data_IF_027794937103
#
_entry.id   IF_027794937103
#
_cell.length_a   1.000
_cell.length_b   1.000
_cell.length_c   1.000
_cell.angle_alpha   90.00
_cell.angle_beta   90.00
_cell.angle_gamma   90.00
#
_symmetry.space_group_name_H-M   'P 1'
#
loop_
_entity.id
_entity.type
_entity.pdbx_description
1 polymer ?
#
# COMPACT_ATOMS: atom_id res chain seq x y z
N UNK A 1 -31.64 -25.64 -43.19
CA UNK A 1 -32.03 -24.27 -42.65
C UNK A 1 -32.74 -24.41 -41.50
N UNK A 2 -31.97 -23.73 -40.34
CA UNK A 2 -32.33 -23.60 -39.08
C UNK A 2 -33.28 -22.37 -38.72
N UNK A 3 -34.56 -22.77 -38.13
CA UNK A 3 -35.44 -21.01 -37.91
C UNK A 3 -34.93 -20.80 -36.78
N UNK A 4 -34.83 -19.39 -36.52
CA UNK A 4 -34.30 -18.48 -35.79
C UNK A 4 -35.93 -18.00 -35.19
N UNK A 5 -36.08 -18.40 -34.13
CA UNK A 5 -37.23 -17.72 -33.41
C UNK A 5 -36.92 -16.44 -33.06
N UNK A 6 -38.09 -15.65 -33.41
CA UNK A 6 -38.24 -13.74 -32.89
C UNK A 6 -37.73 -13.81 -31.54
N UNK A 7 -37.32 -12.42 -31.90
CA UNK A 7 -36.26 -12.45 -30.27
C UNK A 7 -37.52 -11.96 -29.21
N UNK A 8 -37.71 -11.44 -27.88
CA UNK A 8 -38.77 -11.48 -27.84
C UNK A 8 -38.89 -9.97 -27.01
N UNK A 9 -39.92 -9.71 -26.81
CA UNK A 9 -40.28 -8.24 -26.83
C UNK A 9 -39.88 -7.57 -25.50
N UNK A 10 -39.29 -6.17 -26.01
CA UNK A 10 -39.20 -5.21 -24.66
C UNK A 10 -40.27 -5.22 -23.87
N UNK A 11 -40.25 -6.13 -22.79
CA UNK A 11 -41.13 -5.60 -21.46
C UNK A 11 -40.54 -4.10 -20.91
N UNK A 12 -41.01 -2.96 -20.90
CA UNK A 12 -40.68 -2.10 -20.21
C UNK A 12 -40.63 -2.17 -18.68
N UNK A 13 -39.45 -2.10 -18.17
CA UNK A 13 -39.17 -2.14 -16.84
C UNK A 13 -39.48 -0.58 -16.60
N UNK A 14 -39.97 -0.10 -15.57
CA UNK A 14 -40.61 1.43 -14.87
C UNK A 14 -38.85 1.52 -14.86
N UNK A 15 -38.84 2.58 -15.18
CA UNK A 15 -37.80 4.01 -14.75
C UNK A 15 -37.64 4.01 -13.34
N UNK A 16 -36.69 3.81 -12.48
CA UNK A 16 -36.88 4.53 -11.31
C UNK A 16 -36.55 6.06 -11.62
N UNK A 17 -37.62 6.87 -11.33
CA UNK A 17 -37.44 8.22 -11.01
C UNK A 17 -36.15 8.07 -9.46
N UNK A 18 -35.15 8.91 -9.57
CA UNK A 18 -34.45 9.11 -8.70
C UNK A 18 -34.96 10.13 -8.14
N UNK A 19 -35.98 10.34 -7.05
CA UNK A 19 -36.26 11.61 -6.78
C UNK A 19 -35.54 12.31 -5.97
N UNK A 20 -35.43 13.45 -6.06
CA UNK A 20 -34.10 14.83 -5.14
C UNK A 20 -34.71 14.64 -3.78
N UNK A 21 -33.41 14.20 -3.04
CA UNK A 21 -34.07 14.01 -1.08
C UNK A 21 -34.37 15.29 -0.96
N UNK A 22 -35.72 15.28 0.11
CA UNK A 22 -36.37 15.72 0.62
C UNK A 22 -35.32 16.88 1.61
N UNK A 23 -35.71 18.20 1.00
CA UNK A 23 -35.01 19.44 1.81
C UNK A 23 -35.39 19.52 3.35
N UNK A 24 -34.86 19.05 5.11
CA UNK A 24 -34.58 19.16 5.56
C UNK A 24 -35.37 20.19 6.47
N UNK A 25 -36.34 21.27 6.69
CA UNK A 25 -36.25 22.37 6.93
C UNK A 25 -35.42 22.33 8.38
N UNK A 26 -34.72 23.34 8.25
CA UNK A 26 -33.62 23.67 10.08
C UNK A 26 -34.85 24.05 10.72
N UNK A 27 -35.14 23.89 11.71
CA UNK A 27 -35.84 24.09 13.11
C UNK A 27 -34.75 24.59 14.17
N UNK A 28 -35.07 25.95 14.14
CA UNK A 28 -33.86 26.69 15.22
C UNK A 28 -34.79 26.34 16.69
N UNK A 29 -33.92 25.66 17.57
CA UNK A 29 -34.65 25.12 18.63
C UNK A 29 -33.57 26.18 19.74
N UNK A 30 -34.24 27.66 20.16
CA UNK A 30 -33.53 28.26 21.35
C UNK A 30 -34.66 27.62 22.06
N UNK A 31 -34.02 27.26 23.56
CA UNK A 31 -34.81 27.33 24.84
C UNK A 31 -33.60 26.33 25.57
N UNK A 32 -32.84 27.42 26.60
CA UNK A 32 -31.89 27.09 27.43
C UNK A 32 -31.61 25.71 28.38
N UNK A 33 -30.61 24.85 28.90
CA UNK A 33 -31.01 24.61 30.14
C UNK A 33 -29.45 24.47 30.30
N UNK A 34 -29.51 24.63 32.04
CA UNK A 34 -28.32 25.24 32.91
C UNK A 34 -27.28 23.88 32.75
N UNK A 35 -26.13 24.86 32.68
CA UNK A 35 -24.51 23.61 33.27
C UNK A 35 -24.45 23.35 34.29
N UNK A 36 -24.40 21.75 34.82
CA UNK A 36 -23.94 21.57 36.12
C UNK A 36 -22.87 20.88 35.60
N UNK A 37 -21.16 21.49 35.57
CA UNK A 37 -20.01 20.74 36.00
C UNK A 37 -19.80 20.02 36.89
N UNK A 38 -19.79 19.02 36.77
CA UNK A 38 -19.54 18.22 37.69
C UNK A 38 -18.02 17.39 37.52
N UNK A 39 -17.07 18.24 38.15
CA UNK A 39 -15.66 17.87 37.99
C UNK A 39 -15.18 16.81 39.21
N UNK A 40 -15.08 15.78 38.34
CA UNK A 40 -14.89 14.46 39.22
C UNK A 40 -13.49 14.48 39.24
N UNK A 41 -12.70 15.10 40.24
CA UNK A 41 -11.35 14.63 40.62
C UNK A 41 -11.02 12.98 40.87
N UNK A 42 -10.80 12.15 39.80
CA UNK A 42 -10.07 11.27 40.45
C UNK A 42 -8.45 10.94 39.82
N UNK A 43 -7.93 11.39 41.10
CA UNK A 43 -6.32 11.08 41.33
C UNK A 43 -6.03 9.43 41.30
N UNK A 44 -5.74 8.87 39.87
CA UNK A 44 -5.35 7.70 39.77
C UNK A 44 -3.85 7.95 38.44
N UNK A 45 -2.59 7.55 38.64
CA UNK A 45 -1.62 7.73 38.48
C UNK A 45 -1.50 7.79 36.99
N UNK A 46 -1.40 8.47 36.48
CA UNK A 46 -0.91 8.51 35.27
C UNK A 46 0.79 8.28 34.98
N UNK A 47 0.24 6.71 34.99
CA UNK A 47 1.54 6.37 34.45
C UNK A 47 1.63 6.51 33.07
N UNK A 48 2.95 7.71 32.93
CA UNK A 48 3.22 8.06 31.82
C UNK A 48 4.22 6.84 31.44
N UNK A 49 3.44 6.22 30.40
CA UNK A 49 3.67 5.54 29.08
C UNK A 49 4.59 6.44 28.43
N UNK A 50 6.24 6.49 28.82
CA UNK A 50 6.86 6.62 28.25
C UNK A 50 6.75 6.16 26.70
N UNK A 51 6.70 7.44 25.42
CA UNK A 51 6.89 6.54 24.19
C UNK A 51 7.87 5.39 24.05
N UNK A 52 7.71 4.51 23.82
CA UNK A 52 9.69 3.87 23.51
C UNK A 52 10.40 5.17 22.74
N UNK A 53 11.50 5.07 23.62
CA UNK A 53 12.75 5.65 22.72
C UNK A 53 12.67 5.42 21.07
N UNK A 54 12.66 6.44 20.50
CA UNK A 54 13.20 5.90 19.04
C UNK A 54 14.65 6.69 18.68
N UNK A 55 14.97 5.62 17.62
CA UNK A 55 16.71 5.46 17.64
C UNK A 55 16.58 7.33 16.96
N UNK A 56 17.46 7.84 17.60
CA UNK A 56 18.09 9.68 17.08
C UNK A 56 18.09 9.59 15.84
N UNK A 57 17.15 9.62 14.93
CA UNK A 57 17.28 10.56 13.19
C UNK A 57 18.48 9.41 12.35
N UNK A 58 18.15 8.06 11.96
CA UNK A 58 18.41 7.52 10.75
C UNK A 58 18.17 8.39 9.73
N UNK A 59 19.21 9.01 9.10
CA UNK A 59 19.41 9.80 7.96
C UNK A 59 20.27 8.52 7.06
N UNK A 60 19.85 8.14 5.71
CA UNK A 60 20.64 7.69 4.72
C UNK A 60 20.60 9.29 3.80
N UNK A 61 22.24 8.74 3.85
CA UNK A 61 22.54 9.91 3.41
C UNK A 61 24.04 8.74 1.93
N UNK A 62 23.97 7.71 1.88
CA UNK A 62 24.60 7.10 0.70
C UNK A 62 23.19 6.15 0.03
N UNK A 63 23.83 6.08 -1.11
CA UNK A 63 22.85 5.21 -2.09
C UNK A 63 23.49 3.33 -2.35
N UNK A 64 24.75 3.37 -1.94
CA UNK A 64 25.64 2.16 -2.01
C UNK A 64 24.49 1.04 -1.27
N UNK A 65 25.08 -0.03 -1.91
CA UNK A 65 24.62 -1.74 -1.24
C UNK A 65 25.38 -2.48 -1.77
N UNK A 66 26.77 -2.44 -1.43
CA UNK A 66 27.47 -3.55 -1.78
C UNK A 66 27.81 -4.30 -0.29
N UNK A 67 29.45 -4.81 -0.45
CA UNK A 67 29.54 -5.96 0.90
C UNK A 67 30.04 -5.25 2.06
N UNK A 68 30.16 -3.86 1.62
CA UNK A 68 30.46 -2.80 3.00
C UNK A 68 29.32 -1.82 3.90
N UNK A 69 28.10 -1.98 2.88
CA UNK A 69 26.80 -1.17 2.75
C UNK A 69 26.10 -1.27 4.37
N UNK A 70 26.75 -2.46 4.83
CA UNK A 70 26.07 -3.43 6.80
C UNK A 70 26.34 -2.09 7.48
N UNK A 71 25.25 -1.98 8.44
CA UNK A 71 25.69 -1.48 9.83
C UNK A 71 26.98 -2.50 10.35
N UNK A 72 27.64 -1.57 11.08
CA UNK A 72 28.97 -1.91 11.81
C UNK A 72 28.62 -2.65 13.04
N UNK A 73 27.80 -1.86 14.02
CA UNK A 73 27.29 -2.37 14.77
C UNK A 73 25.95 -2.10 15.14
N UNK A 74 25.12 -2.90 14.82
CA UNK A 74 23.39 -2.42 14.91
C UNK A 74 22.91 -2.78 16.45
N UNK A 75 22.15 -1.40 16.81
CA UNK A 75 21.59 -0.90 17.58
C UNK A 75 22.63 -0.49 18.93
N UNK A 76 23.40 0.12 17.78
CA UNK A 76 24.43 1.66 18.70
C UNK A 76 24.09 2.80 19.03
N UNK A 77 22.94 3.27 18.43
CA UNK A 77 22.35 3.73 17.78
C UNK A 77 22.78 4.87 16.54
N UNK A 78 23.63 4.65 15.81
CA UNK A 78 24.26 4.71 14.93
C UNK A 78 24.30 4.20 13.64
N UNK A 79 23.56 4.64 12.51
CA UNK A 79 23.78 4.29 11.34
C UNK A 79 25.25 4.41 10.83
N UNK A 80 25.32 3.52 10.74
CA UNK A 80 27.06 3.29 10.19
C UNK A 80 27.66 2.51 9.39
N UNK A 81 27.93 2.68 8.46
CA UNK A 81 28.65 1.43 7.05
C UNK A 81 30.59 1.16 7.35
N UNK A 82 30.74 0.50 6.83
CA UNK A 82 32.66 0.54 6.76
C UNK A 82 33.42 1.74 5.89
N UNK A 83 32.18 2.77 5.48
CA UNK A 83 32.81 3.77 5.43
C UNK A 83 32.18 5.18 6.21
N UNK A 84 31.44 4.88 6.98
CA UNK A 84 30.82 5.53 8.31
C UNK A 84 29.56 6.53 7.35
N UNK A 85 29.19 6.00 6.28
CA UNK A 85 28.11 6.23 5.63
C UNK A 85 27.11 5.51 5.85
N UNK A 86 25.42 5.88 5.86
CA UNK A 86 24.28 5.24 6.56
C UNK A 86 23.54 5.14 4.91
N UNK A 87 23.52 4.08 4.80
CA UNK A 87 23.03 2.95 3.55
C UNK A 87 21.42 2.94 3.63
N UNK A 88 20.82 2.47 3.20
CA UNK A 88 19.16 2.12 3.59
C UNK A 88 19.43 0.46 3.97
N UNK A 89 20.40 -0.38 3.70
CA UNK A 89 20.85 -1.53 4.38
C UNK A 89 21.12 -1.63 5.88
N UNK A 90 22.34 -0.86 6.27
CA UNK A 90 22.44 -0.28 7.21
C UNK A 90 21.20 0.81 8.43
N UNK A 91 20.86 1.22 7.25
CA UNK A 91 19.39 2.03 8.15
C UNK A 91 18.95 0.97 9.10
N UNK A 92 17.96 -0.16 7.81
CA UNK A 92 17.09 -0.93 8.13
C UNK A 92 17.93 -2.39 9.36
N UNK A 93 19.29 -2.12 9.56
CA UNK A 93 20.29 -3.12 10.67
C UNK A 93 19.92 -2.54 12.16
N UNK A 94 19.88 -1.14 11.90
CA UNK A 94 19.84 -0.38 13.33
C UNK A 94 18.58 -0.45 13.62
N UNK A 95 17.73 0.09 13.03
CA UNK A 95 16.06 -0.05 13.07
C UNK A 95 15.72 -1.12 13.57
N UNK A 96 16.04 -2.40 13.60
CA UNK A 96 16.25 -3.62 13.40
C UNK A 96 16.32 -4.00 14.98
N UNK A 97 17.52 -3.47 15.33
CA UNK A 97 18.37 -3.77 16.37
C UNK A 97 17.97 -2.62 17.58
N UNK A 98 17.47 -1.69 17.43
CA UNK A 98 17.08 -0.51 18.47
C UNK A 98 15.56 -0.97 19.03
N UNK A 99 15.64 -1.10 19.74
CA UNK A 99 13.93 -0.88 20.43
C UNK A 99 12.76 -0.05 20.15
N UNK A 100 11.82 0.24 19.68
CA UNK A 100 10.47 1.24 19.78
C UNK A 100 10.50 1.05 18.29
N UNK A 101 9.94 2.87 18.23
CA UNK A 101 9.23 3.04 16.63
C UNK A 101 11.28 4.29 16.45
N UNK A 102 11.42 3.29 15.02
CA UNK A 102 12.74 3.66 14.21
C UNK A 102 11.75 4.47 12.97
N UNK A 103 12.50 5.61 12.99
CA UNK A 103 12.21 6.57 11.40
C UNK A 103 13.57 6.56 10.55
N UNK A 104 13.33 5.89 9.76
CA UNK A 104 14.39 6.20 8.51
C UNK A 104 14.27 7.38 7.47
N UNK A 105 14.95 8.55 7.51
CA UNK A 105 14.95 9.68 6.65
C UNK A 105 15.78 9.47 5.18
N UNK A 106 15.90 10.60 4.43
CA UNK A 106 17.14 10.09 3.28
C UNK A 106 17.03 12.16 3.40
N UNK A 107 18.47 12.04 3.07
CA UNK A 107 19.35 13.17 2.85
C UNK A 107 19.06 13.89 1.92
N UNK A 108 19.01 13.44 0.82
CA UNK A 108 18.59 13.87 -0.36
C UNK A 108 17.97 13.13 -1.79
N UNK A 109 17.20 13.20 -2.90
CA UNK A 109 16.47 12.46 -3.50
C UNK A 109 18.17 11.13 -4.14
N UNK A 110 17.50 10.34 -4.57
CA UNK A 110 18.67 8.77 -4.82
C UNK A 110 17.85 7.94 -5.21
N UNK A 111 19.30 7.16 -6.11
CA UNK A 111 18.91 5.42 -6.64
C UNK A 111 19.55 4.67 -6.19
N UNK A 112 19.31 3.91 -5.14
CA UNK A 112 19.84 2.70 -4.78
C UNK A 112 19.37 1.83 -6.06
N UNK A 113 20.66 1.33 -5.71
CA UNK A 113 20.96 -0.01 -6.69
C UNK A 113 21.46 -1.34 -5.81
N UNK A 114 20.10 -2.26 -5.80
CA UNK A 114 20.70 -3.04 -4.86
C UNK A 114 21.76 -4.18 -5.31
N UNK A 115 22.81 -4.68 -4.61
CA UNK A 115 23.45 -5.96 -5.16
C UNK A 115 22.93 -7.37 -4.68
N UNK A 116 23.08 -7.56 -6.00
CA UNK A 116 22.84 -9.00 -5.91
C UNK A 116 23.89 -10.24 -5.14
N UNK A 117 24.80 -9.60 -5.12
CA UNK A 117 25.55 -10.34 -4.39
C UNK A 117 25.09 -10.44 -3.03
N UNK A 118 24.65 -9.17 -2.00
CA UNK A 118 24.70 -9.09 -0.65
C UNK A 118 23.21 -9.73 -0.47
N UNK A 119 22.15 -9.43 -2.04
CA UNK A 119 20.85 -10.34 -1.42
C UNK A 119 19.66 -9.60 -1.11
N UNK A 120 18.45 -9.78 -0.93
CA UNK A 120 17.58 -8.98 -0.63
C UNK A 120 18.19 -7.78 0.69
N UNK A 121 17.12 -6.60 0.80
CA UNK A 121 17.19 -5.80 2.01
C UNK A 121 17.12 -6.75 3.07
N UNK A 122 17.28 -6.51 4.41
CA UNK A 122 17.14 -6.57 5.44
C UNK A 122 15.41 -7.24 5.90
N UNK A 123 14.50 -7.78 6.03
CA UNK A 123 13.10 -7.78 6.44
C UNK A 123 12.81 -6.42 7.45
N UNK A 124 11.76 -5.97 7.63
CA UNK A 124 11.77 -5.11 8.83
C UNK A 124 10.92 -5.94 9.83
N UNK A 125 11.85 -5.83 11.02
CA UNK A 125 11.10 -6.85 11.90
C UNK A 125 10.83 -6.02 13.04
N UNK A 126 11.40 -4.65 13.54
CA UNK A 126 10.70 -3.84 14.48
C UNK A 126 9.69 -2.86 13.78
N UNK A 127 9.12 -1.78 14.74
CA UNK A 127 8.26 -0.58 13.97
C UNK A 127 8.85 0.26 13.76
N UNK A 128 9.40 0.43 12.31
CA UNK A 128 9.90 1.31 11.14
C UNK A 128 8.87 1.94 10.50
N UNK A 129 9.11 3.15 10.45
CA UNK A 129 9.10 4.41 9.29
C UNK A 129 9.79 4.50 8.19
N UNK A 130 9.79 3.92 7.24
CA UNK A 130 10.68 4.87 6.08
C UNK A 130 9.96 5.58 5.42
N UNK A 131 10.17 6.88 6.03
CA UNK A 131 9.84 7.73 5.06
C UNK A 131 11.07 8.93 4.00
N UNK A 132 10.61 9.24 2.69
CA UNK A 132 11.16 9.57 1.75
C UNK A 132 10.33 10.65 1.45
N UNK A 133 9.38 11.25 2.12
CA UNK A 133 8.75 12.34 1.50
C UNK A 133 9.11 13.51 1.17
N UNK A 134 10.20 13.60 2.35
CA UNK A 134 10.94 15.16 2.23
C UNK A 134 11.73 15.34 1.48
N UNK A 135 11.76 14.57 0.20
CA UNK A 135 12.97 14.58 -1.08
C UNK A 135 11.81 14.46 -2.17
N UNK A 136 10.76 14.56 -2.18
CA UNK A 136 9.59 14.03 -2.90
C UNK A 136 9.79 15.47 -4.49
N UNK A 137 10.13 14.84 -5.66
CA UNK A 137 10.11 15.49 -7.03
C UNK A 137 9.31 16.32 -7.30
N UNK A 138 8.71 17.47 -6.63
CA UNK A 138 7.48 18.34 -6.63
C UNK A 138 7.11 18.77 -8.45
N UNK A 139 8.38 18.99 -8.96
CA UNK A 139 8.32 19.26 -10.45
C UNK A 139 8.27 18.44 -11.77
N UNK A 140 8.33 16.90 -10.69
CA UNK A 140 7.60 15.79 -12.04
C UNK A 140 6.89 15.12 -11.27
N UNK A 141 6.25 15.25 -10.10
CA UNK A 141 5.09 14.65 -9.35
C UNK A 141 5.40 12.58 -8.91
N UNK A 142 6.52 12.61 -8.45
CA UNK A 142 7.31 11.43 -8.22
C UNK A 142 7.98 11.47 -7.06
N UNK A 143 8.48 10.29 -6.43
CA UNK A 143 9.47 10.17 -5.63
C UNK A 143 10.68 10.63 -5.83
N UNK A 144 11.87 10.99 -4.85
CA UNK A 144 12.77 11.26 -5.02
C UNK A 144 13.91 9.78 -4.85
N UNK A 145 13.24 9.10 -4.27
CA UNK A 145 14.28 8.18 -3.62
C UNK A 145 13.33 7.16 -4.68
N UNK A 146 14.51 6.62 -4.94
CA UNK A 146 14.22 4.82 -5.98
C UNK A 146 15.14 4.24 -5.66
N UNK A 147 14.74 2.81 -5.37
CA UNK A 147 14.72 1.59 -5.51
C UNK A 147 14.72 0.50 -6.02
N UNK A 148 16.20 -0.02 -6.87
CA UNK A 148 16.33 -0.95 -7.88
C UNK A 148 16.78 -2.02 -8.04
N UNK A 149 15.96 -3.25 -7.67
CA UNK A 149 16.15 -4.37 -7.43
C UNK A 149 16.07 -5.30 -8.63
N UNK A 150 16.98 -4.53 -10.18
CA UNK A 150 17.16 -5.63 -11.23
C UNK A 150 18.43 -7.05 -11.25
N UNK A 151 17.52 -8.05 -11.11
CA UNK A 151 18.73 -9.40 -11.13
C UNK A 151 18.35 -9.97 -9.86
N UNK A 152 17.48 -9.70 -8.53
CA UNK A 152 17.37 -10.03 -7.74
C UNK A 152 16.49 -10.99 -7.67
N UNK A 153 16.46 -11.89 -7.13
CA UNK A 153 15.33 -12.90 -6.54
C UNK A 153 14.61 -12.97 -5.78
N UNK A 154 14.23 -11.32 -5.24
CA UNK A 154 13.68 -11.51 -3.31
C UNK A 154 12.71 -10.27 -4.37
N UNK A 155 11.96 -9.90 -2.96
CA UNK A 155 11.10 -8.74 -3.05
C UNK A 155 11.53 -7.38 -2.88
N UNK A 156 11.34 -5.93 -3.09
CA UNK A 156 11.96 -4.74 -2.94
C UNK A 156 12.06 -4.81 -1.03
N UNK A 157 11.33 -4.59 -0.67
CA UNK A 157 10.87 -4.83 0.96
C UNK A 157 10.19 -5.90 1.79
N UNK A 158 10.57 -6.58 3.04
CA UNK A 158 9.56 -7.31 3.33
C UNK A 158 9.06 -7.05 4.99
N UNK A 159 7.88 -7.01 4.87
CA UNK A 159 7.76 -6.34 6.27
C UNK A 159 6.93 -7.13 7.12
N UNK A 160 8.09 -8.06 8.47
CA UNK A 160 7.46 -8.58 9.49
C UNK A 160 7.34 -8.27 10.81
N UNK A 161 7.36 -7.13 11.10
CA UNK A 161 7.34 -6.50 12.27
C UNK A 161 6.06 -5.38 12.08
N UNK A 162 5.14 -5.04 13.06
CA UNK A 162 4.13 -4.72 13.04
C UNK A 162 3.96 -2.57 12.95
N UNK A 163 2.95 -2.54 12.91
CA UNK A 163 3.16 -0.89 12.64
C UNK A 163 4.21 0.13 11.24
N UNK A 164 4.24 -0.65 10.97
CA UNK A 164 5.54 0.01 9.57
C UNK A 164 4.93 1.00 8.72
N UNK A 165 5.74 1.92 8.55
CA UNK A 165 4.86 2.60 7.50
C UNK A 165 5.91 3.17 6.46
N UNK A 166 5.41 2.77 5.36
CA UNK A 166 6.15 3.00 4.22
C UNK A 166 5.80 4.06 3.32
N UNK A 167 6.68 5.34 2.98
CA UNK A 167 6.07 6.90 2.19
C UNK A 167 6.92 7.16 1.34
N UNK A 168 6.45 7.42 0.21
CA UNK A 168 7.37 8.25 -1.30
C UNK A 168 8.48 7.43 -1.80
N UNK A 169 8.49 6.41 -1.44
CA UNK A 169 9.62 5.27 -2.53
C UNK A 169 9.01 4.63 -4.10
N UNK A 170 9.99 4.89 -4.61
CA UNK A 170 9.66 4.33 -6.46
C UNK A 170 10.27 2.92 -5.98
N UNK A 171 9.80 1.76 -5.91
CA UNK A 171 10.40 0.10 -5.63
C UNK A 171 9.87 -0.27 -7.20
N UNK A 172 11.29 -1.13 -7.64
CA UNK A 172 11.07 -1.52 -9.44
C UNK A 172 12.18 -2.70 -9.43
N UNK A 173 11.50 -2.98 -10.76
CA UNK A 173 12.55 -4.14 -11.02
C UNK A 173 13.10 -5.51 -10.36
N UNK A 174 12.28 -6.21 -9.58
CA UNK A 174 12.26 -6.93 -8.24
C UNK A 174 12.00 -8.40 -9.01
N UNK A 175 12.22 -9.50 -9.01
CA UNK A 175 11.91 -10.48 -9.48
C UNK A 175 10.96 -11.26 -7.91
N UNK A 176 10.65 -10.46 -6.72
CA UNK A 176 9.51 -10.63 -6.98
C UNK A 176 8.31 -9.69 -6.31
N UNK A 177 7.96 -9.30 -5.28
CA UNK A 177 7.12 -8.30 -4.66
C UNK A 177 7.48 -6.83 -4.72
N UNK A 178 7.21 -5.68 -5.16
CA UNK A 178 7.93 -4.53 -4.74
C UNK A 178 7.81 -4.80 -2.98
N UNK A 179 6.59 -4.51 -2.42
CA UNK A 179 6.75 -4.60 -0.63
C UNK A 179 5.45 -5.96 -0.22
N UNK A 180 6.13 -6.35 0.26
CA UNK A 180 5.84 -8.10 0.54
C UNK A 180 5.11 -7.91 2.50
N UNK A 181 3.91 -8.14 2.79
CA UNK A 181 3.58 -8.59 4.18
C UNK A 181 3.04 -9.62 4.75
N UNK A 182 4.04 -9.83 5.89
CA UNK A 182 3.61 -10.92 6.71
C UNK A 182 2.97 -10.71 8.03
N UNK A 183 2.61 -9.27 8.06
CA UNK A 183 2.67 -9.00 9.57
C UNK A 183 1.04 -7.69 8.96
N UNK A 184 0.66 -7.29 11.10
CA UNK A 184 -0.51 -6.72 10.64
C UNK A 184 -0.12 -5.02 11.28
N UNK A 185 -1.15 -4.46 10.74
CA UNK A 185 -1.42 -2.84 11.37
C UNK A 185 -0.19 -1.86 10.53
N UNK A 186 0.14 -2.42 9.23
CA UNK A 186 1.00 -1.44 8.37
C UNK A 186 0.65 -0.64 7.67
N UNK A 187 1.31 0.26 7.08
CA UNK A 187 0.82 1.73 6.37
C UNK A 187 1.51 1.44 5.04
N UNK A 188 1.11 1.11 3.82
CA UNK A 188 1.84 1.40 2.61
C UNK A 188 1.54 2.81 2.10
N UNK A 189 1.56 4.07 2.17
CA UNK A 189 1.72 5.16 1.74
C UNK A 189 0.61 6.12 2.18
N UNK A 190 0.87 7.73 2.30
CA UNK A 190 0.33 8.14 3.24
C UNK A 190 -0.96 9.12 2.41
N UNK A 191 -1.62 10.15 3.38
CA UNK A 191 -2.63 11.01 2.52
C UNK A 191 -1.97 11.95 1.69
N UNK A 192 -0.79 12.56 1.82
CA UNK A 192 -0.45 13.49 0.99
C UNK A 192 0.85 13.08 -0.17
N UNK A 193 0.66 13.93 -1.31
CA UNK A 193 1.29 13.54 -2.37
C UNK A 193 2.57 13.03 -2.21
N UNK A 194 3.17 13.93 -1.25
CA UNK A 194 4.30 13.42 -0.94
C UNK A 194 4.77 12.15 -0.31
N UNK A 195 4.08 11.15 0.36
CA UNK A 195 3.81 9.84 0.80
C UNK A 195 3.74 9.06 -0.22
N UNK A 196 3.13 9.19 -1.48
CA UNK A 196 2.81 8.22 -2.26
C UNK A 196 4.05 7.61 -2.79
N UNK A 197 3.42 6.42 -2.43
CA UNK A 197 4.82 5.20 -3.32
C UNK A 197 4.23 5.01 -4.49
N UNK A 198 5.37 4.23 -5.40
CA UNK A 198 5.30 4.15 -6.54
C UNK A 198 5.97 2.84 -6.95
N UNK A 199 5.00 1.91 -6.90
CA UNK A 199 4.92 0.35 -6.99
C UNK A 199 4.81 -0.23 -8.64
N UNK A 200 6.18 -0.35 -8.85
CA UNK A 200 5.75 -1.13 -10.66
C UNK A 200 7.09 -1.70 -11.02
N UNK A 201 6.82 -2.32 -12.63
CA UNK A 201 7.89 -2.83 -13.26
C UNK A 201 8.61 -4.51 -12.41
N UNK A 202 7.56 -4.98 -11.50
CA UNK A 202 7.98 -5.81 -10.84
C UNK A 202 7.40 -7.46 -11.25
N UNK A 203 8.52 -8.01 -11.10
CA UNK A 203 7.98 -9.47 -11.59
C UNK A 203 6.83 -10.13 -11.05
N UNK A 204 7.03 -10.04 -9.21
CA UNK A 204 5.48 -10.01 -8.76
C UNK A 204 4.65 -9.33 -8.46
N UNK A 205 4.30 -8.78 -7.39
CA UNK A 205 2.89 -8.03 -7.37
C UNK A 205 3.44 -6.66 -6.92
N UNK A 206 2.66 -5.71 -7.06
CA UNK A 206 3.04 -4.03 -6.08
C UNK A 206 3.18 -4.53 -4.79
N UNK A 207 1.91 -4.90 -4.20
CA UNK A 207 1.62 -5.20 -2.62
C UNK A 207 1.52 -6.90 -2.64
N UNK A 208 1.97 -7.26 -2.05
CA UNK A 208 1.60 -8.53 -1.65
C UNK A 208 1.29 -8.88 0.20
N UNK A 209 0.20 -9.20 0.63
CA UNK A 209 -0.27 -9.54 1.77
C UNK A 209 -0.72 -10.73 1.97
N UNK A 210 0.40 -11.95 2.68
CA UNK A 210 0.15 -13.05 2.86
C UNK A 210 -0.03 -13.68 4.13
N UNK A 211 -0.83 -14.49 4.42
CA UNK A 211 -0.72 -14.85 6.13
C UNK A 211 -1.25 -14.78 6.91
N UNK A 212 -1.99 -15.69 7.68
CA UNK A 212 -2.98 -14.71 9.03
C UNK A 212 -2.56 -13.74 9.40
N UNK A 213 -1.61 -13.39 9.77
CA UNK A 213 -0.65 -12.67 10.46
C UNK A 213 -1.06 -11.43 9.80
N UNK A 214 -0.91 -11.15 8.67
CA UNK A 214 -1.08 -10.06 7.60
C UNK A 214 -2.29 -9.27 7.88
N UNK A 215 -2.76 -8.35 8.86
CA UNK A 215 -3.90 -8.46 8.96
C UNK A 215 -3.83 -6.55 9.43
N UNK A 216 -5.35 -6.60 9.36
CA UNK A 216 -5.41 -4.88 9.68
C UNK A 216 -4.24 -4.01 8.86
N UNK A 217 -3.94 -3.90 7.98
CA UNK A 217 -2.97 -3.66 7.15
C UNK A 217 -3.55 -2.35 6.34
N UNK A 218 -2.99 -0.98 5.81
CA UNK A 218 -3.83 0.10 5.06
C UNK A 218 -2.47 0.28 3.52
N UNK A 219 -3.06 -0.29 2.25
CA UNK A 219 -2.43 0.30 1.51
C UNK A 219 -2.85 1.72 0.30
N UNK A 220 -2.26 3.01 0.65
CA UNK A 220 -3.46 3.86 0.11
C UNK A 220 -2.67 5.03 -0.44
N UNK A 221 -3.03 5.65 -1.49
CA UNK A 221 -2.49 6.80 -2.64
C UNK A 221 -1.09 6.49 -3.11
N UNK A 222 -1.09 4.99 -3.58
CA UNK A 222 -0.13 4.38 -4.29
C UNK A 222 -0.57 4.61 -5.68
N UNK A 223 0.93 5.00 -6.23
CA UNK A 223 0.72 4.20 -8.09
C UNK A 223 1.20 3.07 -7.87
N UNK A 224 0.53 2.32 -8.60
CA UNK A 224 0.48 0.36 -8.86
C UNK A 224 0.27 0.12 -10.05
N UNK A 225 1.66 -0.44 -10.79
CA UNK A 225 1.80 -0.62 -12.09
C UNK A 225 1.69 0.70 -12.93
N UNK A 226 2.02 1.04 -12.64
CA UNK A 226 2.24 2.90 -13.32
C UNK A 226 3.77 3.48 -13.51
N UNK A 227 3.74 4.03 -14.32
CA UNK A 227 5.39 5.00 -14.39
C UNK A 227 5.39 5.80 -12.73
N UNK A 228 6.28 6.47 -12.64
CA UNK A 228 6.82 6.88 -11.70
C UNK A 228 5.85 8.70 -11.28
N UNK A 229 5.40 9.18 -12.51
CA UNK A 229 4.70 10.01 -12.95
C UNK A 229 3.54 9.49 -12.97
N UNK A 230 2.66 8.36 -13.15
CA UNK A 230 1.81 8.08 -13.12
C UNK A 230 0.71 8.24 -14.32
N UNK A 231 1.58 7.92 -15.95
CA UNK A 231 0.60 8.55 -16.81
C UNK A 231 0.87 6.88 -18.14
N UNK A 232 1.62 6.33 -17.44
CA UNK A 232 2.29 5.25 -18.63
C UNK A 232 2.12 3.87 -17.87
N UNK A 233 1.85 2.66 -18.46
CA UNK A 233 1.96 1.35 -17.98
C UNK A 233 3.75 1.11 -17.59
N UNK A 234 4.03 1.14 -16.30
CA UNK A 234 4.98 0.34 -15.69
C UNK A 234 4.75 -1.20 -15.22
N UNK A 235 4.23 -2.39 -15.42
CA UNK A 235 3.48 -3.38 -15.34
C UNK A 235 4.42 -3.92 -13.82
N UNK A 236 3.37 -4.42 -12.96
CA UNK A 236 3.63 -5.48 -12.03
C UNK A 236 2.87 -7.20 -12.64
N UNK A 237 3.37 -8.12 -12.26
CA UNK A 237 1.86 -9.19 -12.28
C UNK A 237 0.79 -8.94 -11.93
N UNK A 238 0.38 -8.76 -10.68
CA UNK A 238 -0.66 -7.92 -9.94
C UNK A 238 -0.43 -6.41 -9.12
N UNK A 239 -1.41 -5.82 -9.48
CA UNK A 239 -1.64 -4.62 -8.20
C UNK A 239 -1.12 -5.18 -6.57
N UNK A 240 -2.00 -5.75 -6.19
CA UNK A 240 -2.49 -6.05 -5.00
C UNK A 240 -2.74 -7.45 -4.77
N UNK A 241 -1.95 -8.15 -3.99
CA UNK A 241 -2.26 -9.76 -3.98
C UNK A 241 -2.47 -10.01 -2.05
N UNK A 242 -4.03 -10.78 -2.23
CA UNK A 242 -4.30 -11.02 -0.83
C UNK A 242 -4.34 -12.38 -0.62
N UNK A 243 -4.12 -13.03 0.29
CA UNK A 243 -3.96 -15.02 0.23
C UNK A 243 -3.63 -15.32 1.63
N UNK A 244 -4.10 -16.42 1.98
CA UNK A 244 -3.49 -17.17 2.77
C UNK A 244 -4.04 -16.75 4.38
N UNK A 245 -5.34 -16.17 4.40
CA UNK A 245 -5.84 -15.74 6.00
C UNK A 245 -5.79 -14.51 5.97
N UNK A 246 -4.77 -13.54 5.18
CA UNK A 246 -5.05 -12.27 5.04
C UNK A 246 -6.01 -11.58 5.06
N UNK A 247 -6.14 -10.93 6.27
CA UNK A 247 -7.75 -10.55 6.71
C UNK A 247 -8.00 -8.92 7.33
N UNK A 248 -8.90 -8.31 6.86
CA UNK A 248 -9.53 -6.86 7.44
C UNK A 248 -8.18 -5.90 6.83
N UNK A 249 -7.75 -6.08 6.20
CA UNK A 249 -6.92 -5.26 5.50
C UNK A 249 -7.73 -3.99 4.42
N UNK A 250 -7.13 -3.08 4.46
CA UNK A 250 -7.81 -1.96 3.62
C UNK A 250 -7.06 -1.14 2.14
N UNK A 251 -7.42 -1.56 1.35
CA UNK A 251 -6.45 -1.15 0.02
C UNK A 251 -7.94 -0.11 -0.36
N UNK A 252 -7.30 1.22 -0.32
CA UNK A 252 -8.10 2.65 -0.61
C UNK A 252 -7.26 3.69 -1.12
N UNK A 253 -7.73 4.56 -2.29
CA UNK A 253 -7.43 6.05 -2.97
C UNK A 253 -6.21 5.62 -3.61
N UNK A 254 -6.00 4.03 -4.14
CA UNK A 254 -4.88 3.94 -4.79
C UNK A 254 -4.97 4.35 -6.44
N UNK A 255 -4.00 4.35 -7.28
CA UNK A 255 -4.33 3.80 -8.69
C UNK A 255 -3.80 2.70 -9.59
N UNK A 256 -4.46 1.53 -9.37
CA UNK A 256 -4.16 -0.05 -9.38
C UNK A 256 -4.13 -0.35 -11.12
N UNK A 257 -3.25 0.25 -11.74
CA UNK A 257 -3.62 0.14 -13.37
C UNK A 257 -2.28 -0.37 -13.67
N UNK A 258 -2.47 -0.94 -15.50
CA UNK A 258 -1.41 -1.48 -16.02
C UNK A 258 -0.77 -2.74 -15.92
N UNK A 259 -1.33 -3.38 -14.71
CA UNK A 259 -0.44 -4.74 -14.50
C UNK A 259 -0.99 -5.81 -15.46
N UNK A 260 0.08 -6.55 -15.39
CA UNK A 260 0.09 -7.82 -16.36
C UNK A 260 -1.41 -8.79 -16.23
N UNK A 261 -2.34 -8.63 -14.91
CA UNK A 261 -2.80 -9.49 -14.76
C UNK A 261 -3.94 -8.88 -14.22
N UNK A 262 -4.45 -9.28 -12.59
CA UNK A 262 -5.75 -8.43 -11.88
C UNK A 262 -4.75 -7.00 -11.15
N UNK A 263 -5.68 -6.25 -11.47
CA UNK A 263 -5.56 -4.54 -10.52
C UNK A 263 -5.24 -5.27 -9.27
N UNK A 264 -6.69 -5.87 -8.31
CA UNK A 264 -6.50 -6.30 -6.92
C UNK A 264 -6.87 -7.69 -7.22
N UNK A 265 -6.35 -8.61 -5.96
CA UNK A 265 -6.33 -10.30 -6.41
C UNK A 265 -6.88 -10.72 -4.78
N UNK A 266 -7.84 -11.50 -4.76
CA UNK A 266 -8.38 -11.61 -3.04
C UNK A 266 -8.46 -13.06 -3.11
N UNK A 267 -7.77 -14.38 -2.90
CA UNK A 267 -7.93 -15.70 -2.64
C UNK A 267 -8.43 -16.00 -1.11
N UNK A 268 -8.53 -17.27 -1.60
CA UNK A 268 -8.88 -18.15 -0.29
C UNK A 268 -10.29 -18.15 0.59
N UNK A 269 -10.68 -19.25 1.01
CA UNK A 269 -11.90 -18.56 2.22
C UNK A 269 -11.53 -17.98 3.13
N UNK A 270 -10.64 -17.77 3.72
CA UNK A 270 -10.06 -17.60 5.18
C UNK A 270 -9.36 -15.76 5.00
N UNK A 271 -9.05 -15.55 3.69
CA UNK A 271 -8.88 -13.86 3.33
C UNK A 271 -10.08 -13.41 3.30
N UNK A 272 -10.60 -12.85 4.77
CA UNK A 272 -11.62 -11.94 4.94
C UNK A 272 -11.89 -10.52 5.70
N UNK A 273 -13.33 -10.19 5.18
CA UNK A 273 -13.63 -9.09 5.81
C UNK A 273 -12.47 -7.86 5.04
N UNK A 274 -11.57 -8.05 3.50
CA UNK A 274 -11.35 -7.08 3.18
C UNK A 274 -11.70 -6.29 2.86
N UNK A 275 -11.39 -4.98 2.68
CA UNK A 275 -11.89 -3.68 2.24
C UNK A 275 -11.36 -3.36 0.83
N UNK A 276 -11.88 -3.12 -0.35
CA UNK A 276 -11.34 -2.35 -1.56
C UNK A 276 -12.15 -0.93 -1.82
N UNK A 277 -11.76 0.20 -1.60
CA UNK A 277 -12.26 1.33 -1.24
C UNK A 277 -11.92 2.57 -1.97
N UNK A 278 -12.73 3.27 -2.65
CA UNK A 278 -12.29 4.28 -3.37
C UNK A 278 -10.75 4.57 -4.08
N UNK A 279 -10.95 3.22 -4.88
CA UNK A 279 -9.38 3.12 -5.44
C UNK A 279 -10.06 3.54 -6.99
N UNK A 280 -8.81 4.01 -8.11
CA UNK A 280 -9.29 3.97 -9.42
C UNK A 280 -8.30 2.99 -10.10
N UNK A 281 -9.15 2.45 -10.62
CA UNK A 281 -8.46 0.86 -11.50
C UNK A 281 -8.81 0.88 -12.87
N UNK A 282 -7.32 0.94 -13.67
CA UNK A 282 -7.47 0.95 -14.91
C UNK A 282 -7.34 2.31 -15.80
N UNK A 283 -6.74 3.30 -14.96
CA UNK A 283 -6.92 4.54 -15.63
C UNK A 283 -5.00 4.90 -15.32
N UNK A 284 -5.00 6.12 -15.95
CA UNK A 284 -4.07 7.06 -15.34
C UNK A 284 -4.51 7.78 -14.31
N UNK A 285 -3.11 8.93 -14.06
CA UNK A 285 -4.00 9.48 -12.70
C UNK A 285 -4.54 11.03 -13.19
N UNK A 286 -4.54 11.34 -14.27
CA UNK A 286 -5.23 11.76 -14.90
C UNK A 286 -6.74 11.72 -14.63
N UNK A 287 -7.14 10.30 -14.23
CA UNK A 287 -8.72 9.74 -14.21
C UNK A 287 -9.52 9.32 -15.55
N UNK A 288 -8.75 9.66 -16.49
CA UNK A 288 -9.83 9.42 -17.60
C UNK A 288 -8.57 8.68 -19.01
N UNK A 289 -7.28 8.63 -18.92
CA UNK A 289 -6.07 7.96 -20.18
C UNK A 289 -6.41 6.68 -19.46
N UNK A 290 -6.98 5.72 -20.33
CA UNK A 290 -7.08 3.90 -20.42
C UNK A 290 -6.11 3.55 -19.97
N UNK A 291 -5.41 3.25 -19.02
CA UNK A 291 -4.11 1.97 -18.60
C UNK A 291 -4.43 0.52 -17.69
N UNK A 292 -5.99 0.11 -18.80
CA UNK A 292 -6.47 -1.28 -17.98
C UNK A 292 -5.38 -2.04 -17.43
N UNK A 293 -5.70 -2.76 -16.22
CA UNK A 293 -5.48 -3.91 -15.79
C UNK A 293 -5.10 -5.33 -17.15
N UNK A 294 -4.75 -6.01 -17.37
CA UNK A 294 -4.46 -6.56 -18.18
C UNK A 294 -5.78 -7.55 -18.54
N UNK A 295 -6.30 -8.48 -17.67
CA UNK A 295 -7.49 -9.22 -16.80
C UNK A 295 -8.43 -8.61 -16.44
N UNK A 296 -9.18 -8.54 -14.98
CA UNK A 296 -9.99 -7.89 -14.56
C UNK A 296 -9.11 -7.13 -13.11
N UNK A 297 -10.38 -6.04 -13.36
CA UNK A 297 -9.73 -5.03 -11.92
C UNK A 297 -9.62 -5.30 -10.98
N UNK A 298 -10.97 -6.35 -9.99
CA UNK A 298 -10.72 -6.90 -9.00
C UNK A 298 -11.78 -8.02 -9.07
N UNK A 299 -10.79 -9.18 -8.66
CA UNK A 299 -10.58 -10.83 -8.15
C UNK A 299 -10.71 -10.92 -6.98
N UNK A 300 -12.23 -11.75 -6.72
CA UNK A 300 -12.53 -12.44 -5.30
C UNK A 300 -12.87 -13.62 -5.63
N UNK A 301 -12.12 -14.44 -5.36
CA UNK A 301 -12.13 -16.08 -5.50
C UNK A 301 -12.11 -16.60 -3.75
N UNK A 302 -12.97 -17.35 -3.47
CA UNK A 302 -13.84 -17.68 -2.41
C UNK A 302 -13.03 -16.94 -1.27
N UNK A 303 -12.84 -15.92 -1.51
CA UNK A 303 -12.60 -14.88 -0.09
C UNK A 303 -14.36 -14.28 -0.03
N UNK A 304 -14.21 -14.14 1.40
CA UNK A 304 -15.60 -14.49 1.99
C UNK A 304 -15.39 -12.38 2.92
N UNK A 305 -16.59 -12.62 2.67
CA UNK A 305 -16.96 -10.97 3.94
C UNK A 305 -16.14 -9.72 3.14
N UNK A 306 -15.54 -9.83 1.76
CA UNK A 306 -14.90 -8.60 1.31
C UNK A 306 -15.60 -7.50 0.83
N UNK A 307 -15.61 -5.80 0.97
CA UNK A 307 -16.22 -5.23 0.61
C UNK A 307 -15.48 -4.82 -0.64
N UNK A 308 -16.15 -4.42 -1.72
CA UNK A 308 -15.87 -3.64 -2.84
C UNK A 308 -16.77 -2.17 -3.16
N UNK A 309 -16.02 -0.85 -2.62
CA UNK A 309 -17.09 0.10 -2.47
C UNK A 309 -16.61 0.86 -3.62
N UNK A 310 -17.09 2.05 -3.53
CA UNK A 310 -16.77 3.33 -4.33
C UNK A 310 -15.69 3.56 -4.99
N UNK A 311 -15.20 2.43 -5.83
CA UNK A 311 -13.85 2.76 -6.48
C UNK A 311 -14.50 3.25 -8.37
N UNK A 312 -13.56 3.13 -8.96
CA UNK A 312 -14.08 4.19 -10.67
C UNK A 312 -13.21 2.62 -11.12
N UNK A 313 -13.83 1.48 -11.65
CA UNK A 313 -12.92 0.39 -12.49
C UNK A 313 -13.37 0.63 -13.71
N UNK A 314 -12.77 0.91 -14.63
CA UNK A 314 -12.76 0.97 -15.90
C UNK A 314 -11.66 0.31 -16.94
N UNK A 315 -12.04 -0.04 -18.05
CA UNK A 315 -10.86 -0.27 -19.20
C UNK A 315 -9.99 -1.12 -18.83
N UNK A 316 -10.11 -2.20 -18.23
CA UNK A 316 -9.87 -3.45 -17.57
C UNK A 316 -10.09 -4.76 -19.05
N UNK A 317 -9.23 -5.28 -19.23
CA UNK A 317 -8.59 -6.50 -19.80
C UNK A 317 -10.08 -7.21 -20.25
N UNK A 318 -10.54 -7.57 -18.89
CA UNK A 318 -11.85 -8.99 -18.87
C UNK A 318 -12.98 -8.35 -18.29
N UNK A 319 -12.56 -8.35 -16.64
CA UNK A 319 -14.21 -7.82 -16.11
C UNK A 319 -13.95 -6.62 -15.44
N UNK A 320 -14.81 -5.65 -14.85
CA UNK A 320 -14.15 -4.86 -13.77
C UNK A 320 -14.13 -5.56 -12.40
N UNK A 321 -15.08 -6.52 -11.92
CA UNK A 321 -15.06 -6.95 -10.76
C UNK A 321 -15.84 -8.64 -11.13
N UNK A 322 -14.63 -9.70 -10.38
CA UNK A 322 -15.04 -11.32 -10.93
C UNK A 322 -15.09 -11.96 -9.69
N UNK A 323 -16.38 -12.86 -9.50
CA UNK A 323 -16.18 -13.84 -8.33
C UNK A 323 -15.83 -15.22 -8.97
N UNK A 324 -14.76 -15.89 -8.25
CA UNK A 324 -14.79 -17.18 -8.50
C UNK A 324 -14.94 -18.11 -6.79
N UNK A 325 -15.28 -18.85 -7.46
CA UNK A 325 -14.75 -20.14 -6.32
C UNK A 325 -13.10 -20.81 -6.61
N UNK A 326 -12.43 -21.05 -5.39
CA UNK A 326 -11.39 -21.99 -5.90
C UNK A 326 -11.59 -22.93 -6.02
N UNK A 327 -10.90 -23.28 -7.16
CA UNK A 327 -10.72 -24.96 -7.16
C UNK A 327 -10.67 -25.87 -6.34
N UNK A 328 -11.76 -26.41 -5.72
CA UNK A 328 -11.54 -27.91 -4.58
C UNK A 328 -10.95 -28.33 -4.68
N UNK A 329 -9.84 -28.16 -3.95
CA UNK A 329 -8.42 -29.29 -4.24
C UNK A 329 -8.88 -30.76 -3.66
#
# INVERSE_FOLDING_TARGET
MVNWGEPPQSTNLPMYQFTNPPKSKEKMMKKGFFALVLVALLAGGLGIVSSPARATGIVVDSDSDDNMAHDKNPGDGLCASWFDECTLRAAIEEANAHAGADTITFQSAMYIFLDKAEGALPALTDYTVIDASSVWDSANDQPGVSLNGVGMDGSGLTIQGTYCEIYGLFIFNFGRDAIHIESGNNTIGGTNTGQRNVLSSNSGSGVSLIGSNAKSNTVQNNYIGLSASGDSKAPNYYGVYISDGASNNTIQYNWISGNRDLGVDILFSDSKQNVVFANIIGLAKDNTTPLGNSTSGVGIVSAAETRVQSNLIAHNGWCGIVFNQAPST
#
